data_IF_650724679879
#
_entry.id   IF_650724679879
#
_cell.length_a   1.000
_cell.length_b   1.000
_cell.length_c   1.000
_cell.angle_alpha   90.00
_cell.angle_beta   90.00
_cell.angle_gamma   90.00
#
_symmetry.space_group_name_H-M   'P 1'
#
loop_
_entity.id
_entity.type
_entity.pdbx_description
1 polymer ?
#
# COMPACT_ATOMS: atom_id res chain seq x y z
N UNK A 1 26.10 30.87 1.90
CA UNK A 1 25.86 30.23 0.98
C UNK A 1 25.82 30.20 -0.30
N UNK A 2 25.79 31.50 -1.03
CA UNK A 2 25.99 31.85 -2.20
C UNK A 2 27.80 31.94 -2.70
N UNK A 3 28.49 32.13 -1.61
CA UNK A 3 29.77 32.13 -1.92
C UNK A 3 30.31 30.28 -2.24
N UNK A 4 29.65 29.81 -1.44
CA UNK A 4 30.28 28.23 -1.39
C UNK A 4 30.11 28.15 -3.02
N UNK A 5 28.65 28.48 -3.29
CA UNK A 5 28.21 27.87 -4.49
C UNK A 5 29.00 28.70 -5.44
N UNK A 6 29.45 29.57 -6.04
CA UNK A 6 30.23 30.57 -6.78
C UNK A 6 31.77 29.21 -6.74
N UNK A 7 32.24 28.87 -5.77
CA UNK A 7 33.48 28.40 -5.37
C UNK A 7 33.48 26.90 -5.78
N UNK A 8 32.39 26.49 -5.77
CA UNK A 8 32.00 25.03 -6.72
C UNK A 8 31.79 25.36 -8.32
N UNK A 9 31.26 26.54 -8.76
CA UNK A 9 31.44 26.72 -10.16
C UNK A 9 32.23 26.70 -10.70
N UNK A 10 33.51 27.60 -10.10
CA UNK A 10 34.98 28.43 -10.55
C UNK A 10 35.86 27.13 -10.69
N UNK A 11 35.31 25.64 -10.09
CA UNK A 11 35.99 24.56 -10.65
C UNK A 11 36.40 24.20 -11.89
N UNK A 12 37.58 23.38 -12.31
CA UNK A 12 37.83 23.26 -14.01
C UNK A 12 36.10 22.44 -14.27
N UNK A 13 36.29 22.90 -15.69
CA UNK A 13 35.44 21.95 -16.13
C UNK A 13 35.34 20.15 -16.35
N UNK A 14 36.18 19.91 -16.36
CA UNK A 14 36.90 18.42 -16.20
C UNK A 14 36.58 17.83 -15.15
N UNK A 15 36.52 18.59 -13.81
CA UNK A 15 36.37 18.23 -12.11
C UNK A 15 34.33 18.34 -12.05
N UNK A 16 33.92 18.99 -12.55
CA UNK A 16 32.55 19.57 -12.80
C UNK A 16 31.60 18.56 -14.02
N UNK A 17 32.38 18.17 -15.02
CA UNK A 17 31.88 16.68 -15.63
C UNK A 17 32.37 15.40 -14.66
N UNK A 18 33.18 15.18 -14.41
CA UNK A 18 33.03 14.26 -13.48
C UNK A 18 32.67 13.76 -12.09
N UNK A 19 32.18 15.24 -11.76
CA UNK A 19 30.77 15.07 -10.35
C UNK A 19 29.65 14.70 -11.17
N UNK A 20 29.08 15.59 -12.10
CA UNK A 20 27.86 15.60 -12.70
C UNK A 20 27.81 14.12 -13.53
N UNK A 21 28.52 13.33 -13.69
CA UNK A 21 29.19 11.85 -13.95
C UNK A 21 28.87 10.60 -12.96
N UNK A 22 29.35 11.32 -12.42
CA UNK A 22 29.07 10.71 -10.92
C UNK A 22 28.35 10.48 -10.44
N UNK A 23 27.63 11.54 -9.92
CA UNK A 23 26.27 12.36 -9.38
C UNK A 23 24.97 11.10 -10.03
N UNK A 24 25.36 10.95 -11.30
CA UNK A 24 23.99 10.76 -12.52
C UNK A 24 24.54 9.01 -12.27
N UNK A 25 25.83 8.42 -11.95
CA UNK A 25 26.24 7.24 -11.91
C UNK A 25 25.53 6.33 -10.93
N UNK A 26 25.95 7.43 -9.77
CA UNK A 26 25.17 7.64 -8.30
C UNK A 26 23.48 6.97 -8.35
N UNK A 27 22.76 7.94 -9.01
CA UNK A 27 21.83 7.85 -9.45
C UNK A 27 21.06 6.82 -9.88
N UNK A 28 21.75 6.35 -11.13
CA UNK A 28 21.32 5.03 -11.49
C UNK A 28 21.65 3.75 -10.97
N UNK A 29 22.69 3.71 -10.53
CA UNK A 29 23.33 2.65 -9.45
C UNK A 29 21.88 2.26 -7.95
N UNK A 30 21.75 3.52 -7.96
CA UNK A 30 20.67 3.77 -6.40
C UNK A 30 19.06 3.16 -7.43
N UNK A 31 18.80 3.90 -8.74
CA UNK A 31 17.68 3.63 -9.48
C UNK A 31 17.77 1.82 -10.20
N UNK A 32 18.89 1.51 -9.92
CA UNK A 32 18.86 -0.16 -10.50
C UNK A 32 18.42 -0.86 -9.24
N UNK A 33 18.99 -0.71 -8.40
CA UNK A 33 18.88 -1.47 -7.31
C UNK A 33 17.43 -1.38 -6.25
N UNK A 34 16.72 -0.37 -6.71
CA UNK A 34 15.20 -0.12 -6.35
C UNK A 34 14.67 -0.98 -7.66
N UNK A 35 14.73 -1.10 -9.48
CA UNK A 35 13.91 -1.61 -10.07
C UNK A 35 14.47 -3.27 -9.42
N UNK A 36 15.48 -3.55 -9.46
CA UNK A 36 15.37 -4.97 -9.00
C UNK A 36 14.89 -5.60 -8.01
N UNK A 37 14.95 -5.06 -6.75
CA UNK A 37 14.32 -5.04 -5.55
C UNK A 37 12.69 -5.08 -5.94
N UNK A 38 11.88 -3.92 -6.86
CA UNK A 38 10.65 -4.05 -7.22
C UNK A 38 10.82 -4.95 -8.09
N UNK A 39 10.85 -5.77 -9.08
CA UNK A 39 10.67 -7.01 -9.66
C UNK A 39 10.36 -8.43 -8.75
N UNK A 40 11.15 -8.51 -7.75
CA UNK A 40 11.09 -9.79 -7.04
C UNK A 40 10.08 -9.18 -5.83
N UNK A 41 10.43 -8.02 -5.27
CA UNK A 41 8.85 -7.28 -4.32
C UNK A 41 7.20 -7.87 -4.94
N UNK A 42 7.34 -6.96 -6.54
CA UNK A 42 6.18 -6.78 -7.00
C UNK A 42 5.22 -8.37 -7.02
N UNK A 43 5.85 -9.32 -7.43
CA UNK A 43 5.15 -10.63 -7.54
C UNK A 43 5.02 -11.49 -6.16
N UNK A 44 5.48 -10.82 -5.01
CA UNK A 44 5.23 -11.86 -3.90
C UNK A 44 4.39 -10.76 -3.38
N UNK A 45 4.36 -9.31 -3.49
CA UNK A 45 3.51 -8.37 -3.16
C UNK A 45 1.87 -8.50 -4.50
N UNK A 46 1.90 -8.99 -5.44
CA UNK A 46 0.72 -8.96 -5.95
C UNK A 46 0.08 -9.99 -5.41
N UNK A 47 0.52 -11.42 -5.54
CA UNK A 47 -0.09 -12.26 -4.01
C UNK A 47 -0.64 -12.07 -2.95
N UNK A 48 -0.04 -11.02 -2.48
CA UNK A 48 -0.08 -10.32 -0.95
C UNK A 48 -1.14 -9.78 -0.67
N UNK A 49 -1.19 -8.74 -1.81
CA UNK A 49 -2.09 -7.72 -2.48
C UNK A 49 -3.33 -8.24 -2.45
N UNK A 50 -3.36 -9.71 -3.47
CA UNK A 50 -4.36 -10.18 -4.22
C UNK A 50 -5.42 -10.86 -2.38
N UNK A 51 -4.50 -11.48 -2.14
CA UNK A 51 -4.78 -12.15 -1.00
C UNK A 51 -5.59 -11.30 0.20
N UNK A 52 -4.81 -9.94 0.58
CA UNK A 52 -5.69 -8.80 1.07
C UNK A 52 -6.63 -7.84 1.02
N UNK A 53 -6.70 -8.35 -0.79
CA UNK A 53 -7.93 -7.78 -1.13
C UNK A 53 -9.02 -8.77 -1.02
N UNK A 54 -8.56 -9.98 -1.11
CA UNK A 54 -9.76 -10.98 -1.00
C UNK A 54 -10.51 -11.01 0.17
N UNK A 55 -9.63 -10.82 1.31
CA UNK A 55 -9.86 -10.86 2.82
C UNK A 55 -10.59 -9.09 2.89
N UNK A 56 -10.08 -8.23 2.96
CA UNK A 56 -11.35 -6.90 2.52
C UNK A 56 -12.63 -7.31 1.81
N UNK A 57 -12.53 -8.05 0.96
CA UNK A 57 -14.21 -7.96 0.05
C UNK A 57 -14.95 -9.27 1.26
N UNK A 58 -14.15 -10.19 1.49
CA UNK A 58 -14.73 -11.18 2.57
C UNK A 58 -15.62 -10.27 3.48
N UNK A 59 -14.67 -10.08 4.40
CA UNK A 59 -14.85 -8.89 5.57
C UNK A 59 -15.97 -7.46 5.09
N UNK A 60 -16.32 -7.39 4.15
CA UNK A 60 -17.24 -6.40 3.56
C UNK A 60 -18.65 -7.53 2.97
N UNK A 61 -18.63 -8.78 2.77
CA UNK A 61 -19.82 -9.08 2.57
C UNK A 61 -20.50 -10.04 3.74
N UNK A 62 -19.39 -10.11 4.57
CA UNK A 62 -19.80 -11.00 5.83
C UNK A 62 -20.57 -9.50 6.88
N UNK A 63 -19.70 -8.31 7.04
CA UNK A 63 -20.51 -7.09 7.45
C UNK A 63 -21.99 -6.99 6.74
N UNK A 64 -21.89 -6.84 5.74
CA UNK A 64 -23.16 -7.12 4.62
C UNK A 64 -24.25 -8.35 5.06
N UNK A 65 -24.03 -9.26 5.00
CA UNK A 65 -24.65 -9.95 5.76
C UNK A 65 -25.00 -10.46 7.08
N UNK A 66 -24.08 -9.75 8.07
CA UNK A 66 -24.27 -9.39 9.50
C UNK A 66 -25.73 -8.46 9.49
N UNK A 67 -25.86 -7.27 9.02
CA UNK A 67 -26.89 -6.14 8.43
C UNK A 67 -27.34 -6.71 7.88
N UNK A 68 -27.89 -7.88 7.09
CA UNK A 68 -28.93 -8.50 6.90
C UNK A 68 -29.99 -9.86 7.77
N UNK A 69 -28.45 -9.97 8.81
CA UNK A 69 -29.30 -10.93 9.61
C UNK A 69 -29.46 -10.59 10.94
N UNK A 70 -29.81 -8.71 11.29
CA UNK A 70 -29.91 -8.28 11.78
C UNK A 70 -28.73 -8.37 13.43
N UNK A 71 -27.79 -8.60 13.30
CA UNK A 71 -26.87 -8.67 13.55
C UNK A 71 -25.70 -7.78 14.01
N UNK A 72 -26.41 -6.11 14.48
CA UNK A 72 -25.74 -4.82 14.73
C UNK A 72 -24.75 -5.23 15.23
N UNK A 73 -24.31 -6.34 16.44
CA UNK A 73 -22.63 -6.22 17.10
C UNK A 73 -21.54 -6.44 15.59
N UNK A 74 -21.55 -7.68 15.11
CA UNK A 74 -20.74 -7.73 13.98
C UNK A 74 -20.38 -7.03 12.93
N UNK A 75 -22.11 -5.89 12.34
CA UNK A 75 -21.32 -4.79 11.19
C UNK A 75 -21.20 -4.07 12.10
N UNK A 76 -21.11 -3.49 13.21
CA UNK A 76 -20.29 -2.41 13.89
C UNK A 76 -19.22 -2.51 14.13
N UNK A 77 -18.88 -4.05 14.68
CA UNK A 77 -17.35 -4.24 14.81
C UNK A 77 -16.49 -3.88 12.89
N UNK A 78 -17.14 -4.99 12.14
CA UNK A 78 -16.25 -4.50 10.61
C UNK A 78 -16.75 -3.08 9.96
N UNK A 79 -17.61 -2.07 10.58
CA UNK A 79 -17.58 -0.94 10.51
C UNK A 79 -16.79 -0.29 10.87
N UNK A 80 -16.32 -0.35 11.92
CA UNK A 80 -15.20 0.27 12.96
C UNK A 80 -13.78 -0.10 12.22
N UNK A 81 -13.63 -1.58 11.84
CA UNK A 81 -12.40 -2.10 11.54
C UNK A 81 -12.16 -1.03 10.34
N UNK A 82 -13.01 -0.85 9.39
CA UNK A 82 -13.03 -0.56 7.78
C UNK A 82 -12.87 1.52 8.02
N UNK A 83 -13.06 2.06 9.28
CA UNK A 83 -13.04 3.35 9.63
C UNK A 83 -11.79 3.74 9.96
N UNK A 84 -10.98 2.60 10.84
CA UNK A 84 -9.54 2.73 11.42
C UNK A 84 -8.84 2.49 9.98
N UNK A 85 -8.81 1.22 9.38
CA UNK A 85 -8.05 1.00 8.24
C UNK A 85 -8.00 2.53 7.13
N UNK A 86 -9.04 2.79 7.03
CA UNK A 86 -9.08 4.35 6.34
C UNK A 86 -8.49 5.33 6.81
N UNK A 87 -8.80 5.65 7.49
CA UNK A 87 -8.26 6.52 9.02
C UNK A 87 -6.69 6.65 8.75
N UNK A 88 -6.26 5.10 8.96
CA UNK A 88 -4.55 4.81 8.72
C UNK A 88 -4.54 5.46 7.40
N UNK A 89 -5.14 5.00 6.40
CA UNK A 89 -4.47 5.16 4.71
C UNK A 89 -4.23 7.18 4.95
N UNK A 90 -5.73 7.92 5.37
CA UNK A 90 -5.68 9.02 5.72
C UNK A 90 -4.29 9.68 5.94
N UNK A 91 -4.26 9.28 7.53
CA UNK A 91 -2.97 9.87 8.03
C UNK A 91 -1.46 9.82 7.10
N UNK A 92 -1.33 8.64 6.86
CA UNK A 92 -0.14 8.41 5.73
C UNK A 92 -0.06 8.91 4.54
N UNK A 93 -0.83 9.76 4.10
CA UNK A 93 -1.51 10.81 2.80
C UNK A 93 -0.89 12.14 3.37
N UNK A 94 -1.55 12.35 4.33
CA UNK A 94 -1.34 13.84 5.36
C UNK A 94 0.58 13.87 5.61
N UNK A 95 0.86 13.09 6.27
CA UNK A 95 2.35 12.55 6.15
C UNK A 95 3.55 12.90 4.58
N UNK A 96 2.99 12.72 3.79
CA UNK A 96 3.26 12.78 2.24
C UNK A 96 3.16 14.06 2.28
N UNK A 97 1.90 14.80 2.40
CA UNK A 97 1.73 15.95 2.21
C UNK A 97 2.64 17.25 2.86
N UNK A 98 2.40 16.74 4.17
CA UNK A 98 3.87 17.71 5.06
C UNK A 98 4.97 17.61 4.60
N UNK A 99 5.55 16.22 4.26
CA UNK A 99 7.03 16.07 3.61
C UNK A 99 6.73 16.82 2.61
N UNK A 100 6.22 16.23 1.22
CA UNK A 100 6.15 17.71 -0.26
C UNK A 100 6.34 19.04 0.28
N UNK A 101 5.86 19.34 1.70
CA UNK A 101 5.68 20.88 1.90
C UNK A 101 6.64 21.63 1.76
N UNK A 102 6.89 20.77 3.00
CA UNK A 102 8.32 21.16 3.79
C UNK A 102 9.69 20.77 2.92
N UNK A 103 9.79 19.89 2.30
CA UNK A 103 11.18 19.96 1.50
C UNK A 103 10.69 20.35 -0.27
N UNK A 104 9.70 20.79 -0.57
CA UNK A 104 9.35 21.47 -1.94
C UNK A 104 9.91 22.38 -1.94
N UNK A 105 10.01 23.16 -1.11
CA UNK A 105 11.22 24.70 -0.83
C UNK A 105 12.38 24.55 -1.05
N UNK A 106 13.31 22.92 -0.91
CA UNK A 106 14.48 23.33 -1.35
C UNK A 106 14.70 22.06 -2.49
N UNK A 107 14.01 21.30 -2.96
CA UNK A 107 13.90 20.78 -4.67
C UNK A 107 12.21 20.43 -4.83
N UNK A 108 11.94 21.25 -5.50
CA UNK A 108 10.39 21.48 -6.13
C UNK A 108 9.93 19.90 -6.77
N UNK A 109 10.94 19.05 -7.14
CA UNK A 109 10.81 17.72 -7.48
C UNK A 109 9.93 16.99 -6.21
N UNK A 110 10.54 16.84 -4.95
CA UNK A 110 10.24 16.67 -3.76
C UNK A 110 8.71 17.10 -3.35
N UNK A 111 8.23 18.39 -4.04
CA UNK A 111 6.97 18.66 -3.60
C UNK A 111 6.13 17.94 -4.50
N UNK A 112 6.43 17.86 -5.75
CA UNK A 112 5.52 16.69 -6.88
C UNK A 112 5.46 15.80 -6.26
N UNK A 113 6.56 15.01 -5.99
CA UNK A 113 6.23 13.54 -5.53
C UNK A 113 5.68 13.66 -4.11
N UNK A 114 5.91 14.22 -3.19
CA UNK A 114 4.58 14.62 -1.87
C UNK A 114 3.78 14.56 -1.90
N UNK A 115 3.06 15.32 -3.30
CA UNK A 115 1.48 15.68 -3.49
C UNK A 115 1.38 14.27 -4.25
N UNK A 116 2.01 13.80 -5.20
CA UNK A 116 1.51 12.23 -6.21
C UNK A 116 1.65 11.32 -4.88
N UNK A 117 2.41 11.01 -3.81
CA UNK A 117 2.43 10.18 -2.56
C UNK A 117 0.54 10.74 -1.68
N UNK A 118 0.79 11.64 -1.42
CA UNK A 118 -0.62 12.11 -0.65
C UNK A 118 -1.58 11.15 -1.58
N UNK A 119 -1.91 11.45 -3.26
CA UNK A 119 -3.15 11.08 -3.53
C UNK A 119 -3.36 9.83 -3.49
N UNK A 120 -2.29 9.31 -4.02
CA UNK A 120 -2.10 7.66 -3.71
C UNK A 120 -2.67 7.03 -2.47
N UNK A 121 -1.92 7.66 -1.35
CA UNK A 121 -2.61 6.87 -0.05
C UNK A 121 -4.43 7.51 0.07
N UNK A 122 -4.49 8.71 -0.33
CA UNK A 122 -6.14 9.17 -0.06
C UNK A 122 -6.98 7.80 -0.77
N UNK A 123 -6.44 7.80 -2.36
CA UNK A 123 -7.06 6.80 -3.50
C UNK A 123 -7.21 5.50 -2.32
N UNK A 124 -6.22 4.81 -2.00
CA UNK A 124 -6.13 3.74 -1.41
C UNK A 124 -7.17 3.61 -0.05
N UNK A 125 -7.38 4.54 0.52
CA UNK A 125 -8.19 4.88 1.32
C UNK A 125 -9.83 4.92 1.05
N UNK A 126 -10.02 5.36 -0.15
CA UNK A 126 -10.96 5.85 -0.86
C UNK A 126 -11.32 3.99 -1.14
N UNK A 127 -10.95 3.31 -1.84
CA UNK A 127 -10.96 1.93 -1.77
C UNK A 127 -11.55 1.03 -0.64
N UNK A 128 -11.01 1.28 0.21
CA UNK A 128 -11.36 0.88 1.34
C UNK A 128 -13.11 0.65 1.73
N UNK A 129 -13.43 2.01 1.55
CA UNK A 129 -14.75 2.11 1.94
C UNK A 129 -15.54 2.36 0.80
N UNK A 130 -15.20 1.87 -0.24
CA UNK A 130 -16.04 2.14 -1.14
C UNK A 130 -17.45 0.34 -1.16
N UNK A 131 -18.30 1.18 -1.33
CA UNK A 131 -19.65 -0.06 -1.17
C UNK A 131 -19.02 -1.13 -2.29
N UNK A 132 -19.90 -2.43 -1.72
CA UNK A 132 -19.18 -3.49 -2.38
C UNK A 132 -20.86 -3.68 -3.05
N UNK A 133 -20.87 -4.43 -4.33
CA UNK A 133 -22.02 -4.69 -5.02
C UNK A 133 -22.82 -5.85 -4.20
N UNK A 134 -24.38 -5.36 -3.96
CA UNK A 134 -25.41 -5.72 -3.70
C UNK A 134 -26.38 -6.88 -4.49
N UNK A 135 -25.34 -6.68 -5.87
CA UNK A 135 -26.79 -7.49 -6.71
C UNK A 135 -26.67 -9.18 -7.08
N UNK A 136 -25.33 -10.15 -6.21
CA UNK A 136 -25.52 -10.98 -5.64
C UNK A 136 -25.55 -11.43 -4.58
N UNK A 137 -26.15 -12.46 -3.86
CA UNK A 137 -26.20 -12.69 -2.28
C UNK A 137 -25.16 -13.13 -1.62
N UNK A 138 -24.80 -12.33 -0.25
CA UNK A 138 -23.82 -12.52 0.03
C UNK A 138 -23.02 -13.54 0.49
N UNK A 139 -23.64 -14.63 0.69
CA UNK A 139 -23.25 -15.90 1.21
C UNK A 139 -23.04 -16.98 -0.03
N UNK A 140 -23.19 -16.25 -1.63
CA UNK A 140 -22.14 -16.85 -2.90
C UNK A 140 -20.97 -16.44 -2.56
N UNK A 141 -20.44 -14.63 -3.13
CA UNK A 141 -19.74 -14.23 -3.07
C UNK A 141 -18.33 -14.60 -1.53
N UNK A 142 -18.94 -15.02 -0.65
CA UNK A 142 -18.34 -15.32 0.38
C UNK A 142 -17.87 -16.73 -0.09
N UNK A 143 -18.38 -17.77 -0.41
CA UNK A 143 -17.44 -19.00 -1.02
C UNK A 143 -16.67 -18.80 -2.31
N UNK A 144 -17.20 -18.18 -2.83
CA UNK A 144 -16.11 -17.99 -4.27
C UNK A 144 -14.77 -17.27 -3.35
N UNK A 145 -15.07 -16.48 -3.11
CA UNK A 145 -14.02 -15.48 -1.89
C UNK A 145 -13.15 -17.06 -1.47
N UNK A 146 -13.62 -17.64 -0.51
CA UNK A 146 -12.88 -18.60 0.20
C UNK A 146 -12.49 -19.54 -0.46
N UNK A 147 -12.80 -20.26 -1.67
CA UNK A 147 -12.66 -21.17 -2.73
C UNK A 147 -11.04 -20.37 -3.43
N UNK A 148 -11.00 -18.85 -4.24
CA UNK A 148 -10.04 -18.48 -4.32
C UNK A 148 -9.17 -18.05 -3.18
N UNK A 149 -9.20 -17.86 -1.93
CA UNK A 149 -8.02 -17.76 -1.13
C UNK A 149 -7.39 -19.19 -0.41
N UNK A 150 -8.33 -20.10 -0.54
CA UNK A 150 -7.81 -21.64 -0.50
C UNK A 150 -6.62 -22.03 -1.53
N UNK A 151 -7.21 -21.72 -2.73
CA UNK A 151 -6.14 -22.15 -4.36
C UNK A 151 -4.82 -21.04 -4.12
N UNK A 152 -4.47 -19.60 -3.18
CA UNK A 152 -3.86 -18.95 -3.28
C UNK A 152 -2.84 -19.49 -2.11
N UNK A 153 -3.33 -19.61 -1.19
CA UNK A 153 -3.03 -20.31 0.19
C UNK A 153 -3.07 -21.99 0.67
N UNK A 154 -2.66 -22.95 -0.27
CA UNK A 154 -2.82 -24.18 0.26
C UNK A 154 -2.38 -24.43 1.18
N UNK A 155 -1.59 -23.96 1.94
CA UNK A 155 -0.44 -24.15 2.92
C UNK A 155 -1.17 -23.89 3.91
N UNK A 156 -2.60 -23.29 4.49
CA UNK A 156 -3.11 -22.82 6.03
C UNK A 156 -4.10 -23.58 6.22
N UNK A 157 -4.52 -24.51 5.65
CA UNK A 157 -5.72 -25.43 5.55
C UNK A 157 -5.18 -26.62 6.36
N UNK A 158 -4.01 -26.80 5.89
CA UNK A 158 -3.55 -28.42 6.57
C UNK A 158 -2.48 -27.96 7.73
N UNK A 159 -2.80 -26.63 8.42
CA UNK A 159 -2.62 -26.55 9.47
C UNK A 159 -3.79 -26.09 10.59
N UNK A 160 -5.09 -25.90 10.14
CA UNK A 160 -6.02 -25.84 11.09
C UNK A 160 -6.61 -27.08 11.69
N UNK A 161 -6.58 -28.81 10.81
CA UNK A 161 -6.85 -29.38 10.80
C UNK A 161 -5.63 -30.62 12.09
N UNK A 162 -4.76 -30.03 12.03
CA UNK A 162 -3.67 -30.84 13.20
C UNK A 162 -3.76 -29.84 14.52
N UNK A 163 -4.52 -28.49 14.77
CA UNK A 163 -4.64 -28.02 15.96
C UNK A 163 -6.02 -28.82 16.96
N UNK A 164 -7.02 -29.32 16.45
CA UNK A 164 -7.98 -30.09 16.86
C UNK A 164 -8.09 -31.32 17.49
N UNK A 165 -6.55 -31.84 16.63
CA UNK A 165 -6.31 -33.25 17.46
C UNK A 165 -5.18 -33.54 18.84
N UNK A 166 -4.88 -32.42 18.99
CA UNK A 166 -4.28 -31.73 20.10
C UNK A 166 -4.60 -31.74 21.96
N UNK A 167 -6.26 -31.39 22.10
CA UNK A 167 -6.41 -31.26 22.78
C UNK A 167 -7.71 -32.28 22.76
N UNK A 168 -7.49 -33.56 22.66
CA UNK A 168 -8.49 -34.43 23.37
C UNK A 168 -7.98 -35.49 24.42
#
# INVERSE_FOLDING_TARGET
>A
MTELINTILEWPLIIQGALGSGLFWLVLVIGQRISALSGKVISQRSTENEINYLRDLRDKYVGLKAHHENNVQVANYIATGIIYKSLRSLFKGLIWLALGLSFGSIIPVLGVVGFVGCLYHMFKGLAVVQEVDKSIPPADRIREIDEKLEQLEPNKSSNSDGVNAAGS
#
